data_IF_482995771782
#
_entry.id   IF_482995771782
#
_cell.length_a   1.000
_cell.length_b   1.000
_cell.length_c   1.000
_cell.angle_alpha   90.00
_cell.angle_beta   90.00
_cell.angle_gamma   90.00
#
_symmetry.space_group_name_H-M   'P 1'
#
loop_
_entity.id
_entity.type
_entity.pdbx_description
1 polymer ?
#
# COMPACT_ATOMS: atom_id res chain seq x y z
N UNK A 1 30.20 36.82 -14.99
CA UNK A 1 28.29 36.28 -15.17
C UNK A 1 28.36 34.81 -16.04
N UNK A 2 29.14 34.11 -16.31
CA UNK A 2 29.16 33.03 -16.57
C UNK A 2 29.22 31.28 -16.48
N UNK A 3 29.63 31.51 -15.16
CA UNK A 3 30.29 30.16 -14.44
C UNK A 3 28.62 29.68 -13.71
N UNK A 4 27.81 30.22 -13.60
CA UNK A 4 26.02 29.86 -12.89
C UNK A 4 26.13 29.05 -13.90
N UNK A 5 25.86 29.41 -15.67
CA UNK A 5 24.85 28.85 -16.22
C UNK A 5 25.50 27.57 -16.63
N UNK A 6 26.91 27.78 -16.85
CA UNK A 6 27.63 25.86 -16.60
C UNK A 6 27.53 25.25 -15.45
N UNK A 7 27.88 25.49 -14.21
CA UNK A 7 27.46 24.58 -13.30
C UNK A 7 25.71 24.32 -13.52
N UNK A 8 24.74 25.12 -13.84
CA UNK A 8 23.51 24.80 -14.11
C UNK A 8 23.30 23.35 -15.45
N UNK A 9 23.81 23.85 -16.32
CA UNK A 9 24.06 22.78 -17.26
C UNK A 9 24.79 21.85 -17.32
N UNK A 10 26.01 21.64 -16.40
CA UNK A 10 26.88 20.50 -16.12
C UNK A 10 25.59 19.35 -14.84
N UNK A 11 24.69 20.09 -13.89
CA UNK A 11 24.15 19.46 -12.98
C UNK A 11 22.90 19.01 -13.69
N UNK A 12 22.18 19.38 -14.78
CA UNK A 12 21.08 19.17 -15.53
C UNK A 12 21.76 17.91 -16.46
N UNK A 13 23.14 17.65 -16.63
CA UNK A 13 23.58 16.88 -17.69
C UNK A 13 24.05 15.44 -16.53
N UNK A 14 24.75 15.59 -15.33
CA UNK A 14 24.83 14.77 -14.38
C UNK A 14 23.55 14.17 -13.89
N UNK A 15 22.19 14.87 -14.00
CA UNK A 15 21.19 14.47 -13.25
C UNK A 15 20.52 13.24 -14.27
N UNK A 16 19.83 12.00 -14.10
CA UNK A 16 19.29 11.18 -14.88
C UNK A 16 18.17 11.85 -14.93
N UNK A 17 17.92 11.91 -16.23
CA UNK A 17 16.44 12.20 -16.81
C UNK A 17 15.24 12.04 -15.75
N UNK A 18 15.26 12.55 -14.56
CA UNK A 18 14.54 12.26 -13.42
C UNK A 18 12.99 11.65 -13.91
N UNK A 19 12.85 10.38 -13.65
CA UNK A 19 11.86 9.78 -14.34
C UNK A 19 10.62 10.29 -13.74
N UNK A 20 10.28 10.86 -14.61
CA UNK A 20 8.88 12.09 -14.88
C UNK A 20 7.57 11.08 -13.97
N UNK A 21 7.65 11.46 -12.63
CA UNK A 21 6.20 10.71 -12.15
C UNK A 21 5.65 9.51 -12.32
N UNK A 22 6.20 8.44 -12.31
CA UNK A 22 6.00 6.93 -12.77
C UNK A 22 4.97 6.85 -11.46
N UNK A 23 3.86 6.83 -11.83
CA UNK A 23 3.01 6.28 -11.32
C UNK A 23 3.22 4.22 -10.52
N UNK A 24 4.23 4.31 -10.10
CA UNK A 24 5.13 2.99 -9.65
C UNK A 24 4.14 2.54 -8.50
N UNK A 25 3.50 3.01 -7.84
CA UNK A 25 2.33 2.12 -7.73
C UNK A 25 1.33 2.24 -7.35
N UNK A 26 0.69 1.69 -8.01
CA UNK A 26 -1.04 0.71 -8.72
C UNK A 26 -0.87 0.03 -6.97
N UNK A 27 -2.02 0.72 -6.21
CA UNK A 27 -2.54 -0.01 -5.31
C UNK A 27 -4.06 -1.03 -5.62
N UNK A 28 -3.39 -2.33 -5.29
CA UNK A 28 -4.91 -3.43 -5.95
C UNK A 28 -5.73 -3.05 -5.29
N UNK A 29 -7.21 -2.68 -5.93
CA UNK A 29 -7.75 -2.91 -4.88
C UNK A 29 -8.47 -4.43 -4.20
N UNK A 30 -8.84 -4.27 -3.36
CA UNK A 30 -9.42 -5.68 -2.46
C UNK A 30 -10.12 -6.47 -3.33
N UNK A 31 -10.19 -7.57 -3.15
CA UNK A 31 -10.85 -8.52 -3.57
C UNK A 31 -11.54 -9.87 -2.40
N UNK A 32 -12.25 -9.32 -2.04
CA UNK A 32 -13.12 -10.21 -0.65
C UNK A 32 -14.69 -10.17 -1.23
N UNK A 33 -15.11 -10.95 0.06
CA UNK A 33 -16.47 -11.55 -0.60
C UNK A 33 -17.32 -11.39 1.42
N UNK A 34 -18.67 -11.37 1.77
CA UNK A 34 -19.01 -10.84 2.85
C UNK A 34 -19.69 -12.49 2.94
N UNK A 35 -19.30 -13.31 4.10
CA UNK A 35 -19.96 -14.64 3.87
C UNK A 35 -21.00 -14.20 5.30
N UNK A 36 -21.92 -14.39 5.56
CA UNK A 36 -22.80 -14.06 6.68
C UNK A 36 -22.58 -13.02 6.99
N UNK A 37 -21.97 -12.75 8.64
CA UNK A 37 -21.24 -11.94 9.32
C UNK A 37 -20.40 -11.44 9.36
N UNK A 38 -19.31 -12.46 8.51
CA UNK A 38 -17.57 -12.24 8.34
C UNK A 38 -17.11 -11.90 6.96
N UNK A 39 -16.15 -11.29 6.97
CA UNK A 39 -15.55 -10.95 5.95
C UNK A 39 -14.55 -11.27 5.45
N UNK A 40 -14.36 -11.76 4.21
CA UNK A 40 -13.18 -12.51 3.65
C UNK A 40 -12.20 -11.90 2.89
N UNK A 41 -11.60 -12.01 2.78
CA UNK A 41 -10.55 -11.65 2.16
C UNK A 41 -9.34 -12.43 1.28
N UNK A 42 -9.12 -12.38 -0.12
CA UNK A 42 -8.36 -13.63 -1.02
C UNK A 42 -6.99 -12.93 -1.13
N UNK A 43 -7.06 -11.50 -1.38
CA UNK A 43 -5.79 -11.20 -2.09
C UNK A 43 -4.50 -10.18 -1.05
N UNK A 44 -4.84 -10.38 0.46
CA UNK A 44 -4.21 -9.52 1.21
C UNK A 44 -2.79 -10.21 1.30
N UNK A 45 -1.95 -11.20 1.21
CA UNK A 45 -0.57 -11.53 0.70
C UNK A 45 -0.27 -11.04 -1.08
N UNK A 46 -0.46 -11.00 -2.19
CA UNK A 46 -0.69 -10.12 -2.66
C UNK A 46 -0.44 -8.55 -2.83
N UNK A 47 -1.24 -8.25 -2.13
CA UNK A 47 -1.20 -6.36 -1.75
C UNK A 47 0.45 -6.46 -0.81
N UNK A 48 0.08 -7.70 0.52
CA UNK A 48 1.81 -7.04 0.78
C UNK A 48 2.74 -7.41 0.07
N UNK A 49 3.03 -8.44 -0.78
CA UNK A 49 3.96 -8.52 -1.83
C UNK A 49 4.03 -7.56 -2.75
N UNK A 50 3.38 -6.82 -3.22
CA UNK A 50 3.06 -5.30 -4.13
C UNK A 50 3.89 -4.90 -3.19
N UNK A 51 3.63 -4.38 -1.76
CA UNK A 51 4.19 -3.07 -0.81
C UNK A 51 5.65 -3.79 -0.13
N UNK A 52 5.60 -4.80 -0.41
CA UNK A 52 7.73 -5.06 -0.50
C UNK A 52 7.26 -5.71 1.05
N UNK A 53 5.91 -6.10 1.85
CA UNK A 53 6.50 -5.74 3.53
C UNK A 53 5.44 -7.61 3.37
N UNK A 54 5.93 -7.81 4.68
CA UNK A 54 5.17 -9.19 5.92
C UNK A 54 3.73 -8.94 5.46
N UNK A 55 3.23 -10.37 4.95
CA UNK A 55 1.83 -10.33 5.69
C UNK A 55 1.29 -10.04 6.75
N UNK A 56 1.85 -10.24 7.46
CA UNK A 56 1.89 -10.23 8.94
C UNK A 56 1.26 -8.88 9.84
N UNK A 57 2.42 -8.30 9.18
CA UNK A 57 2.56 -6.57 9.28
C UNK A 57 1.16 -5.54 9.22
N UNK A 58 0.97 -6.11 7.65
CA UNK A 58 -0.45 -5.46 7.14
C UNK A 58 -1.36 -6.19 8.00
N UNK A 59 -1.81 -7.35 8.53
CA UNK A 59 -2.93 -7.91 8.88
C UNK A 59 -2.97 -6.99 10.28
N UNK A 60 -1.38 -6.85 11.01
CA UNK A 60 -2.07 -6.66 12.45
C UNK A 60 -2.18 -4.85 12.38
N UNK A 61 -1.65 -4.21 10.97
CA UNK A 61 -2.57 -2.76 10.84
C UNK A 61 -4.04 -3.15 11.00
N UNK A 62 -4.75 -3.98 9.70
CA UNK A 62 -5.80 -3.44 9.63
C UNK A 62 -6.61 -4.35 10.93
N UNK A 63 -6.30 -5.30 11.57
CA UNK A 63 -7.03 -5.73 13.06
C UNK A 63 -6.98 -4.43 13.90
N UNK A 64 -6.04 -3.82 13.78
CA UNK A 64 -5.52 -2.02 15.13
C UNK A 64 -6.96 -1.27 13.98
N UNK A 65 -6.53 -1.36 12.84
CA UNK A 65 -7.81 -0.24 12.54
C UNK A 65 -9.37 -0.63 12.15
N UNK A 66 -9.51 -1.78 12.01
CA UNK A 66 -10.76 -2.11 11.71
C UNK A 66 -11.25 -2.69 13.01
N UNK A 67 -10.93 -2.71 14.46
CA UNK A 67 -11.25 -2.93 15.65
C UNK A 67 -11.51 -4.61 15.88
N UNK A 68 -11.50 -5.32 14.86
CA UNK A 68 -11.80 -6.82 14.15
C UNK A 68 -10.69 -7.52 14.40
N UNK A 69 -11.53 -8.82 15.03
CA UNK A 69 -10.64 -10.47 15.00
C UNK A 69 -10.47 -10.69 13.98
N UNK A 70 -8.83 -11.44 13.22
CA UNK A 70 -8.85 -11.39 12.12
C UNK A 70 -7.73 -12.41 11.99
N UNK A 71 -7.89 -13.54 11.49
CA UNK A 71 -6.80 -14.73 11.07
C UNK A 71 -6.63 -15.40 9.93
N UNK A 72 -5.28 -15.11 9.55
CA UNK A 72 -5.21 -16.03 8.27
C UNK A 72 -5.60 -17.56 8.05
N UNK A 73 -6.13 -18.10 7.02
CA UNK A 73 -6.97 -19.40 6.61
C UNK A 73 -6.33 -19.49 5.60
N UNK A 74 -5.50 -20.43 5.71
CA UNK A 74 -4.72 -20.93 4.15
C UNK A 74 -4.12 -19.47 3.72
N UNK A 75 -4.37 -19.48 2.32
CA UNK A 75 -4.42 -17.91 1.60
C UNK A 75 -4.91 -16.41 1.99
N UNK A 76 -5.91 -17.05 2.77
CA UNK A 76 -7.19 -15.50 2.45
C UNK A 76 -7.80 -15.32 4.61
N UNK A 77 -7.88 -14.17 4.31
CA UNK A 77 -7.72 -13.72 5.85
C UNK A 77 -9.14 -13.66 5.80
N UNK A 78 -9.91 -13.71 7.18
CA UNK A 78 -11.06 -13.84 8.07
C UNK A 78 -11.55 -13.28 8.83
N UNK A 79 -12.19 -11.92 8.50
CA UNK A 79 -12.42 -10.92 9.61
C UNK A 79 -13.61 -11.56 10.02
N UNK A 80 -14.02 -11.50 12.00
CA UNK A 80 -15.05 -11.98 12.53
C UNK A 80 -16.26 -10.81 11.87
N UNK A 81 -16.47 -9.94 11.76
CA UNK A 81 -17.29 -8.87 11.59
C UNK A 81 -17.42 -8.16 9.86
N UNK A 82 -18.38 -8.20 9.77
CA UNK A 82 -18.73 -7.18 8.22
C UNK A 82 -18.30 -6.23 8.66
N UNK A 83 -17.37 -6.00 7.42
CA UNK A 83 -16.33 -4.92 6.95
C UNK A 83 -17.01 -4.23 5.97
N UNK A 84 -17.02 -3.05 5.34
CA UNK A 84 -17.56 -3.07 3.42
C UNK A 84 -16.30 -2.68 3.37
N UNK A 85 -15.92 -3.23 1.57
CA UNK A 85 -14.47 -3.35 1.34
C UNK A 85 -14.17 -1.70 0.96
N UNK A 86 -15.02 -0.72 0.48
CA UNK A 86 -14.79 0.28 0.70
C UNK A 86 -13.50 1.42 1.85
N UNK A 87 -14.44 0.49 3.17
CA UNK A 87 -13.65 1.13 4.32
C UNK A 87 -12.15 0.37 4.15
N UNK A 88 -12.08 -0.63 4.14
CA UNK A 88 -10.47 -1.67 3.93
C UNK A 88 -9.69 -0.89 2.68
N UNK A 89 -10.11 -0.68 1.69
CA UNK A 89 -9.37 -0.11 0.85
C UNK A 89 -8.97 1.75 1.14
N UNK A 90 -9.97 2.14 2.11
CA UNK A 90 -9.54 3.65 2.79
C UNK A 90 -8.03 3.10 3.71
N UNK A 91 -8.04 1.90 4.06
CA UNK A 91 -7.09 1.51 5.44
C UNK A 91 -5.85 1.75 4.47
N UNK A 92 -6.18 0.43 3.98
CA UNK A 92 -5.02 -0.31 2.80
C UNK A 92 -4.41 0.97 2.38
N UNK A 93 -5.04 1.96 1.74
CA UNK A 93 -3.93 3.57 1.49
C UNK A 93 -3.57 4.40 2.37
N UNK A 94 -4.23 4.29 3.35
CA UNK A 94 -3.57 4.88 4.87
C UNK A 94 -2.16 4.38 5.55
N UNK A 95 -1.99 2.85 5.10
CA UNK A 95 -1.27 2.45 5.38
C UNK A 95 0.24 2.38 4.49
N UNK A 96 -0.27 2.75 3.12
CA UNK A 96 0.93 3.25 2.02
C UNK A 96 1.55 4.11 2.44
N UNK A 97 0.26 5.30 2.46
CA UNK A 97 0.98 6.18 2.99
C UNK A 97 1.66 6.81 3.92
N UNK A 98 1.49 5.75 5.06
CA UNK A 98 2.40 5.97 6.27
C UNK A 98 3.93 4.86 6.36
N UNK A 99 3.43 3.86 6.13
CA UNK A 99 4.66 3.03 6.17
C UNK A 99 5.15 2.28 4.59
N UNK A 100 5.13 2.85 3.88
CA UNK A 100 5.73 2.96 2.18
C UNK A 100 5.93 3.45 1.40
N UNK A 101 5.18 5.01 1.10
CA UNK A 101 5.64 6.02 1.05
C UNK A 101 6.27 7.05 1.98
N UNK A 102 7.68 7.48 1.73
CA UNK A 102 8.22 8.30 2.54
C UNK A 102 7.87 9.60 1.97
N UNK A 103 7.41 10.54 3.21
CA UNK A 103 7.12 11.83 2.89
C UNK A 103 9.11 12.90 3.36
N UNK A 104 9.30 13.17 2.15
CA UNK A 104 10.44 13.72 1.86
C UNK A 104 10.42 15.37 3.32
#
# INVERSE_FOLDING_TARGET
MKDYQKLLKKAQEELPETSVSSERFQIEKIKGHLEGNKTILVNLKQIAKTFSREPEHLLKYLLRELATPGKFVGDRVIFGTKVPASFINKKIKQYASEFVLCHE
#
